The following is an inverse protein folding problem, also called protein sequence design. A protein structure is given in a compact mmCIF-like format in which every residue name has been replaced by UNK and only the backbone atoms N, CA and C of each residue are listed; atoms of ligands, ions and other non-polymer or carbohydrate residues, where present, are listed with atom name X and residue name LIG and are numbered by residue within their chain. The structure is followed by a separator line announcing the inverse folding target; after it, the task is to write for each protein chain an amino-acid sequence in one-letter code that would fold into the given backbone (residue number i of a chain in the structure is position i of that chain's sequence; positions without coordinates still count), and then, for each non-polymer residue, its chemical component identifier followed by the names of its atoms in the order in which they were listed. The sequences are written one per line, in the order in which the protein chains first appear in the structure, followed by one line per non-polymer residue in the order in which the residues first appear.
data_IF_507436003707
#
_entry.id   IF_507436003707
#
_cell.length_a   1.000
_cell.length_b   1.000
_cell.length_c   1.000
_cell.angle_alpha   90.00
_cell.angle_beta   90.00
_cell.angle_gamma   90.00
#
_symmetry.space_group_name_H-M   'P 1'
#
loop_
_entity.id
_entity.type
_entity.pdbx_description
1 polymer ?
#
# COMPACT_ATOMS: atom_id res chain seq x y z
N UNK A 1 7.81 -5.97 3.51
CA UNK A 1 7.95 -4.58 3.87
C UNK A 1 6.86 -4.23 4.97
N UNK A 2 7.56 -3.38 5.96
CA UNK A 2 6.50 -2.94 7.20
C UNK A 2 6.48 -1.73 7.00
N UNK A 3 5.06 -0.71 7.28
CA UNK A 3 4.29 0.30 7.27
C UNK A 3 4.09 0.44 8.55
N UNK A 4 4.01 1.60 9.29
CA UNK A 4 4.31 1.97 10.71
C UNK A 4 3.81 3.89 10.08
N UNK A 5 2.32 4.17 10.54
CA UNK A 5 1.76 5.00 10.88
C UNK A 5 1.23 5.41 12.28
N UNK A 6 1.65 6.77 12.45
CA UNK A 6 1.75 7.00 13.71
C UNK A 6 0.82 8.21 13.67
N UNK A 7 -0.41 8.53 14.74
CA UNK A 7 -0.37 9.97 14.79
C UNK A 7 -0.15 10.76 15.90
N UNK A 8 1.13 12.02 15.34
CA UNK A 8 1.58 12.35 16.29
C UNK A 8 0.93 13.81 16.77
N UNK A 9 -0.53 14.12 16.42
CA UNK A 9 -1.12 15.37 17.16
C UNK A 9 -1.59 14.63 18.07
N UNK A 10 -2.40 15.93 18.81
CA UNK A 10 -3.14 16.01 20.47
C UNK A 10 -4.49 15.12 20.44
N UNK A 11 -5.19 15.37 18.72
CA UNK A 11 -6.60 15.17 18.27
C UNK A 11 -6.32 13.46 17.69
N UNK A 12 -8.06 13.10 17.60
CA UNK A 12 -7.79 11.73 16.26
C UNK A 12 -7.71 12.50 15.18
N UNK A 13 -7.73 11.35 14.21
CA UNK A 13 -6.86 11.51 12.89
C UNK A 13 -7.95 10.27 12.32
N UNK A 14 -8.25 10.68 11.43
CA UNK A 14 -9.38 9.58 10.20
C UNK A 14 -8.32 9.93 9.10
N UNK A 15 -7.72 8.45 8.35
CA UNK A 15 -7.67 8.16 7.17
C UNK A 15 -8.31 7.52 6.03
N UNK A 16 -8.36 8.24 4.84
CA UNK A 16 -9.20 7.36 4.13
C UNK A 16 -8.61 6.61 3.10
N UNK A 17 -9.24 5.46 2.38
CA UNK A 17 -8.78 3.98 1.92
C UNK A 17 -7.54 3.57 2.58
N UNK A 18 -7.72 2.46 3.64
CA UNK A 18 -7.23 1.85 4.44
C UNK A 18 -5.99 0.96 3.55
N UNK A 19 -5.93 0.60 2.56
CA UNK A 19 -5.26 -0.15 1.67
C UNK A 19 -4.61 0.76 1.38
N UNK A 20 -4.97 1.61 0.85
CA UNK A 20 -4.03 2.73 -0.07
C UNK A 20 -2.82 2.89 1.24
N UNK A 21 -3.44 3.54 2.01
CA UNK A 21 -2.01 4.20 2.82
C UNK A 21 -1.71 2.94 3.76
N UNK A 22 -2.15 1.75 3.85
CA UNK A 22 -0.92 0.77 4.57
C UNK A 22 -0.28 0.36 3.24
N UNK A 23 -0.06 0.90 1.89
CA UNK A 23 0.38 0.96 0.45
C UNK A 23 0.03 -1.33 0.10
N UNK A 24 -1.17 -1.62 0.44
CA UNK A 24 -1.64 -2.55 -0.01
C UNK A 24 -2.17 -2.17 -1.43
N UNK A 25 -1.83 -3.18 -2.13
CA UNK A 25 -2.40 -3.45 -3.68
C UNK A 25 -1.89 -2.10 -4.41
N UNK A 26 -0.78 -1.42 -4.31
CA UNK A 26 0.16 -0.35 -4.69
C UNK A 26 0.92 -0.79 -5.55
N UNK A 27 0.69 -0.05 -7.11
CA UNK A 27 1.67 -0.12 -7.86
C UNK A 27 2.85 0.80 -7.51
N UNK A 28 4.60 0.34 -7.72
CA UNK A 28 5.55 1.45 -7.83
C UNK A 28 4.55 2.88 -9.29
N UNK A 29 5.59 3.72 -9.29
CA UNK A 29 5.24 4.84 -10.47
C UNK A 29 5.96 4.54 -11.55
N UNK A 30 7.25 3.73 -11.49
CA UNK A 30 7.07 3.35 -12.91
C UNK A 30 6.73 1.99 -13.41
N UNK A 31 5.34 0.75 -12.53
CA UNK A 31 4.61 0.33 -13.03
C UNK A 31 5.75 -1.29 -12.95
N UNK A 32 6.63 -1.20 -11.93
CA UNK A 32 7.37 -2.55 -12.19
C UNK A 32 7.46 -3.10 -11.13
N UNK A 33 7.20 -3.09 -9.74
CA UNK A 33 6.87 -3.37 -8.30
C UNK A 33 5.23 -3.17 -8.14
N UNK A 34 5.11 -4.27 -7.59
CA UNK A 34 3.32 -4.26 -6.95
C UNK A 34 3.56 -4.90 -5.00
N UNK A 35 3.01 -4.01 -4.92
CA UNK A 35 2.94 -4.21 -3.41
C UNK A 35 1.11 -5.30 -2.64
N UNK A 36 1.85 -6.29 -2.55
CA UNK A 36 0.63 -7.24 -1.77
C UNK A 36 0.41 -7.46 -0.45
N UNK A 37 -0.42 -7.11 0.19
CA UNK A 37 -0.64 -7.82 1.84
C UNK A 37 -0.22 -9.03 2.33
N UNK A 38 0.37 -8.86 3.38
CA UNK A 38 0.84 -9.79 4.00
C UNK A 38 -0.12 -10.34 5.20
N UNK A 39 -0.72 -11.05 4.90
CA UNK A 39 -1.93 -11.70 5.86
C UNK A 39 -2.56 -12.61 5.37
N UNK A 40 -3.00 -12.66 3.93
CA UNK A 40 -3.96 -13.79 3.34
C UNK A 40 -3.34 -14.58 3.35
N UNK A 41 -4.06 -16.07 3.78
CA UNK A 41 -3.29 -17.66 3.89
C UNK A 41 -2.92 -17.75 2.46
N UNK A 42 -1.40 -18.64 2.56
CA UNK A 42 -0.66 -19.38 1.48
C UNK A 42 -0.46 -18.43 0.39
N UNK A 43 1.17 -17.90 0.66
CA UNK A 43 1.74 -17.39 -0.72
C UNK A 43 1.55 -18.07 -1.84
N UNK A 44 0.78 -19.18 -2.45
CA UNK A 44 0.50 -19.52 -3.58
C UNK A 44 -0.82 -18.39 -4.20
N UNK A 45 -0.70 -17.21 -4.07
CA UNK A 45 -1.31 -15.93 -5.03
C UNK A 45 -0.84 -16.16 -6.33
N UNK A 46 -0.85 -15.76 -7.37
CA UNK A 46 -0.56 -16.01 -8.58
C UNK A 46 0.82 -15.71 -8.92
N UNK A 47 1.79 -16.18 -8.17
CA UNK A 47 3.49 -16.17 -8.39
C UNK A 47 3.89 -16.86 -9.16
N UNK A 48 5.03 -16.68 -9.47
CA UNK A 48 5.80 -17.57 -10.86
C UNK A 48 6.68 -18.85 -9.83
N UNK A 49 6.57 -19.56 -9.72
CA UNK A 49 7.45 -20.56 -8.55
C UNK A 49 8.88 -20.54 -8.72
N UNK A 50 9.59 -19.63 -7.62
CA UNK A 50 10.85 -19.20 -7.53
C UNK A 50 11.47 -18.26 -8.21
N UNK A 51 10.29 -17.75 -8.37
CA UNK A 51 10.36 -15.87 -9.45
C UNK A 51 8.95 -15.16 -8.74
N UNK A 52 10.01 -13.99 -7.64
CA UNK A 52 8.76 -13.34 -6.88
C UNK A 52 8.24 -12.02 -8.06
N UNK A 53 7.91 -12.81 -8.86
CA UNK A 53 6.99 -11.88 -10.22
C UNK A 53 5.39 -12.79 -10.17
N UNK A 54 4.57 -11.41 -10.04
CA UNK A 54 3.00 -11.77 -10.31
C UNK A 54 2.74 -12.50 -11.47
N UNK A 55 1.91 -13.47 -11.75
CA UNK A 55 1.96 -13.88 -13.33
C UNK A 55 0.46 -13.53 -13.95
N UNK A 56 -0.48 -13.01 -13.07
CA UNK A 56 -1.33 -12.32 -13.54
C UNK A 56 -1.95 -10.71 -12.61
N UNK A 57 -2.84 -10.43 -13.03
CA UNK A 57 -3.30 -9.26 -12.19
C UNK A 57 -4.34 -9.33 -10.62
N UNK A 58 -3.62 -9.19 -9.91
CA UNK A 58 -4.80 -9.34 -8.34
C UNK A 58 -6.22 -8.64 -8.59
N UNK A 59 -7.23 -9.35 -8.60
CA UNK A 59 -8.08 -8.63 -7.92
C UNK A 59 -8.53 -8.08 -7.15
N UNK A 60 -8.56 -7.00 -6.87
CA UNK A 60 -8.89 -6.13 -5.09
C UNK A 60 -10.59 -5.87 -5.23
N UNK A 61 -11.13 -6.55 -3.90
CA UNK A 61 -12.39 -6.63 -3.26
C UNK A 61 -12.82 -4.55 -3.56
N UNK A 62 -14.25 -4.79 -3.71
CA UNK A 62 -14.78 -3.22 -3.70
C UNK A 62 -14.94 -2.99 -2.47
N UNK A 63 -14.35 -2.80 -1.57
CA UNK A 63 -14.31 -2.47 0.15
C UNK A 63 -13.70 -1.23 0.33
N UNK A 64 -14.18 -0.05 0.93
CA UNK A 64 -13.62 1.10 1.35
C UNK A 64 -13.23 0.78 2.72
N UNK A 65 -12.57 1.52 3.01
CA UNK A 65 -11.58 1.21 4.58
C UNK A 65 -11.40 2.66 4.74
N UNK A 66 -11.52 2.86 6.15
CA UNK A 66 -11.24 3.92 6.91
C UNK A 66 -10.14 4.16 8.25
N UNK A 67 -9.28 4.15 8.03
CA UNK A 67 -8.11 3.93 9.81
C UNK A 67 -8.48 5.42 10.45
N UNK A 68 -8.69 5.12 11.75
CA UNK A 68 -8.84 6.38 12.89
C UNK A 68 -7.89 5.79 13.71
N UNK A 69 -7.23 6.87 13.98
CA UNK A 69 -6.10 7.05 15.38
C UNK A 69 -5.93 8.28 16.00
N UNK A 70 -6.60 7.02 17.40
CA UNK A 70 -6.20 8.22 18.58
C UNK A 70 -4.50 9.05 18.76
N UNK A 71 -4.77 10.33 19.60
CA UNK A 71 -3.22 10.65 19.70
C UNK A 71 -2.20 10.17 20.16
N UNK A 72 -1.51 9.91 19.53
CA UNK A 72 -0.09 9.03 19.64
C UNK A 72 -0.43 7.78 19.24
N UNK A 73 -1.50 7.11 18.69
CA UNK A 73 -2.09 5.57 18.36
C UNK A 73 -1.15 5.64 17.14
N UNK A 74 -0.84 4.58 16.73
CA UNK A 74 -0.13 3.65 15.69
C UNK A 74 -0.95 2.31 15.08
N UNK A 75 -0.99 2.58 13.94
CA UNK A 75 -1.74 1.54 12.64
C UNK A 75 0.08 0.63 12.34
N UNK A 76 0.37 -0.09 12.10
CA UNK A 76 1.07 -1.13 11.49
C UNK A 76 0.47 -2.37 10.29
N UNK A 77 1.19 -1.93 9.13
CA UNK A 77 0.80 -3.17 8.29
C UNK A 77 1.79 -3.60 7.34
N UNK A 78 1.91 -4.68 6.98
CA UNK A 78 3.21 -5.81 5.82
C UNK A 78 2.66 -6.09 5.13
N UNK A 79 3.53 -6.06 4.22
CA UNK A 79 3.38 -6.01 2.48
C UNK A 79 4.62 -6.67 2.01
N UNK A 80 4.42 -7.82 1.17
CA UNK A 80 4.78 -8.44 -0.14
C UNK A 80 5.38 -7.39 -0.99
N UNK A 81 6.20 -7.90 -1.60
CA UNK A 81 6.85 -7.12 -3.10
C UNK A 81 6.89 -8.16 -4.19
N UNK A 82 6.11 -7.82 -4.91
CA UNK A 82 6.24 -8.50 -6.30
C UNK A 82 6.73 -7.40 -7.23
N UNK A 83 7.34 -8.36 -8.71
CA UNK A 83 7.67 -7.62 -9.93
C UNK A 83 6.26 -7.72 -10.26
N UNK A 84 5.85 -6.98 -10.64
CA UNK A 84 4.02 -6.60 -11.79
C UNK A 84 4.42 -8.09 -12.66
N UNK A 85 3.06 -8.42 -13.30
CA UNK A 85 2.87 -9.04 -14.10
C UNK A 85 3.02 -8.97 -15.67
N UNK A 86 3.36 -7.45 -15.80
CA UNK A 86 3.02 -7.18 -17.28
C UNK A 86 4.77 -7.01 -17.21
N UNK A 87 5.68 -7.13 -16.81
CA UNK A 87 7.71 -7.28 -16.74
C UNK A 87 7.52 -8.61 -17.75
N UNK A 88 8.54 -8.04 -18.41
CA UNK A 88 9.30 -8.65 -19.51
C UNK A 88 8.85 -10.54 -18.56
N UNK A 89 9.32 -11.46 -19.71
CA UNK A 89 9.68 -12.34 -19.79
C UNK A 89 10.67 -12.60 -18.90
N UNK A 90 10.91 -13.89 -17.74
CA UNK A 90 12.18 -13.71 -17.15
C UNK A 90 12.66 -12.68 -15.66
N UNK A 91 11.98 -11.93 -16.32
CA UNK A 91 12.04 -10.89 -15.00
C UNK A 91 11.61 -10.85 -13.87
N UNK A 92 12.32 -10.93 -12.57
CA UNK A 92 11.54 -11.94 -11.27
C UNK A 92 11.04 -9.98 -10.65
N UNK A 93 12.32 -9.93 -10.31
CA UNK A 93 11.68 -8.34 -8.94
C UNK A 93 12.90 -7.65 -9.21
N UNK A 94 12.51 -6.71 -10.09
CA UNK A 94 13.88 -5.89 -10.55
C UNK A 94 14.51 -4.97 -9.87
N UNK A 95 15.93 -5.11 -10.04
CA UNK A 95 17.10 -4.65 -9.28
C UNK A 95 16.73 -2.78 -10.06
N UNK A 96 16.62 -1.99 -8.33
CA UNK A 96 16.96 -0.54 -9.09
C UNK A 96 16.46 -0.02 -7.45
N UNK A 97 15.92 1.29 -7.47
CA UNK A 97 15.19 2.12 -6.95
C UNK A 97 13.66 2.29 -7.78
N UNK A 98 12.53 1.98 -6.93
CA UNK A 98 11.61 2.00 -7.59
C UNK A 98 10.75 3.18 -6.25
N UNK A 99 10.25 4.38 -6.60
CA UNK A 99 9.00 5.00 -6.41
C UNK A 99 7.72 4.71 -6.14
N UNK A 100 7.37 4.46 -4.63
CA UNK A 100 5.83 3.85 -4.63
C UNK A 100 5.44 5.46 -4.14
N UNK A 101 3.86 5.79 -4.42
CA UNK A 101 3.59 6.97 -4.04
C UNK A 101 1.97 6.25 -4.03
N UNK A 102 1.23 7.22 -3.28
CA UNK A 102 -0.33 7.44 -3.03
C UNK A 102 -0.41 8.62 -2.85
N UNK A 103 -2.02 9.18 -3.14
CA UNK A 103 -2.94 9.92 -2.80
C UNK A 103 -3.87 9.27 -1.77
N UNK A 104 -3.77 10.35 -1.03
CA UNK A 104 -4.92 9.92 0.30
C UNK A 104 -5.95 11.23 0.74
N UNK A 105 -6.81 11.20 1.22
CA UNK A 105 -7.48 11.82 2.27
C UNK A 105 -7.58 11.79 3.96
N UNK A 106 -7.19 13.15 4.94
CA UNK A 106 -7.11 12.85 5.85
C UNK A 106 -8.24 13.72 6.13
N UNK A 107 -8.85 13.54 7.45
CA UNK A 107 -10.36 14.35 7.89
C UNK A 107 -9.76 13.98 10.10
N UNK A 108 -10.67 14.58 10.38
CA UNK A 108 -10.66 14.96 12.44
C UNK A 108 -11.36 13.61 12.70
N UNK A 109 -12.54 13.36 11.68
CA UNK A 109 -12.96 11.88 12.10
C UNK A 109 -13.55 10.73 11.21
N UNK A 110 -13.46 9.79 11.12
CA UNK A 110 -14.25 8.54 9.74
C UNK A 110 -15.64 9.43 9.00
N UNK A 111 -16.58 10.31 9.55
CA UNK A 111 -17.86 10.95 8.94
C UNK A 111 -16.86 11.72 8.18
N UNK A 112 -16.35 12.51 8.55
CA UNK A 112 -15.67 13.75 7.70
C UNK A 112 -15.04 12.70 6.18
N UNK A 113 -14.20 11.92 6.60
CA UNK A 113 -13.30 11.33 5.29
C UNK A 113 -14.41 10.37 4.72
N UNK A 114 -15.29 10.13 5.25
CA UNK A 114 -16.61 9.18 4.38
C UNK A 114 -16.99 9.80 3.24
N UNK A 115 -17.63 11.49 3.69
CA UNK A 115 -18.63 12.17 3.09
C UNK A 115 -17.88 13.01 2.39
N UNK A 116 -16.07 12.77 2.33
CA UNK A 116 -15.52 13.91 1.76
C UNK A 116 -15.57 15.50 2.34
N UNK A 117 -16.00 15.80 3.34
CA UNK A 117 -16.11 17.49 4.03
C UNK A 117 -15.41 17.20 5.04
N UNK A 118 -14.52 18.34 4.94
CA UNK A 118 -13.66 18.81 6.17
C UNK A 118 -12.37 18.25 5.95
N UNK A 119 -11.93 17.25 4.38
CA UNK A 119 -11.06 16.55 4.56
C UNK A 119 -9.67 17.44 4.00
N UNK A 120 -8.68 16.93 4.49
CA UNK A 120 -7.26 17.58 3.29
C UNK A 120 -6.36 16.24 3.07
N UNK A 121 -5.81 16.91 1.14
CA UNK A 121 -5.48 15.91 0.39
C UNK A 121 -4.33 15.96 1.27
N UNK A 122 -3.25 14.79 0.91
CA UNK A 122 -2.00 14.65 0.72
C UNK A 122 -1.28 13.34 -0.05
N UNK A 123 -0.12 13.47 -0.23
CA UNK A 123 0.60 12.44 -1.05
C UNK A 123 1.46 12.34 0.23
N UNK A 124 1.81 10.50 -0.01
CA UNK A 124 2.49 9.69 0.76
C UNK A 124 3.76 8.64 -0.04
N UNK A 125 4.62 8.20 0.07
CA UNK A 125 5.43 7.66 -0.57
C UNK A 125 6.44 7.28 -0.14
N UNK A 126 7.72 6.47 -0.67
CA UNK A 126 8.79 6.30 -0.09
C UNK A 126 9.87 5.74 -1.86
N UNK A 127 10.99 5.46 -1.70
CA UNK A 127 11.84 5.02 -2.41
C UNK A 127 11.88 3.24 -2.14
N UNK A 128 12.01 2.37 -2.58
CA UNK A 128 12.07 1.51 -2.31
C UNK A 128 13.23 1.02 -3.49
N UNK A 129 14.72 0.34 -2.66
CA UNK A 129 15.82 -0.09 -2.82
C UNK A 129 15.50 -1.72 -3.21
N UNK A 130 16.08 -1.72 -4.14
CA UNK A 130 15.98 -3.56 -4.38
C UNK A 130 17.53 -3.85 -5.10
N UNK A 131 17.86 -4.87 -4.39
CA UNK A 131 19.57 -4.77 -4.17
C UNK A 131 19.72 -6.40 -4.79
N UNK A 132 20.88 -7.07 -5.91
CA UNK A 132 21.02 -8.40 -5.88
C UNK A 132 21.53 -9.02 -5.16
#
# INVERSE_FOLDING_TARGET
MRVTITNPTDSTVALGEERTVQFHHVTSTDGELYLYPAGDEDPTGPVEPGCWRLTEPVAIAEYYGIVELDPGETNTAESLVYGHPDLPEGVCLPSGDHRVEIEGVSGDDAEAVGNGEGTTEFTWGFTLGVRE
#
